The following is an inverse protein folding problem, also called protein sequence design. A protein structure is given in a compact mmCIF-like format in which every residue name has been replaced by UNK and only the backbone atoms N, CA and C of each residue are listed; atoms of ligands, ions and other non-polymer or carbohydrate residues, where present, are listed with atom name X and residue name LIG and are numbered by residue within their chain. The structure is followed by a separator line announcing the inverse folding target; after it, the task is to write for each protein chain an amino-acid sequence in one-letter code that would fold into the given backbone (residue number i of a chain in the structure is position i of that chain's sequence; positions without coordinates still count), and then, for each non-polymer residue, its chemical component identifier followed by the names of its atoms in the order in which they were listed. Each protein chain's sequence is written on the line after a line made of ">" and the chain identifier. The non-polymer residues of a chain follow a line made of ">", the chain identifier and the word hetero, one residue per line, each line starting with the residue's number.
data_IF_036575459654
#
_entry.id   IF_036575459654
#
_cell.length_a   1.000
_cell.length_b   1.000
_cell.length_c   1.000
_cell.angle_alpha   90.00
_cell.angle_beta   90.00
_cell.angle_gamma   90.00
#
_symmetry.space_group_name_H-M   'P 1'
#
loop_
_entity.id
_entity.type
_entity.pdbx_description
1 polymer ?
#
# COMPACT_ATOMS: atom_id res chain seq x y z
N UNK A 1 -14.94 19.65 5.71
CA UNK A 1 -15.28 21.12 5.88
C UNK A 1 -15.33 21.18 7.17
N UNK A 2 -16.25 20.71 8.02
CA UNK A 2 -16.46 20.94 9.53
C UNK A 2 -15.19 19.77 9.94
N UNK A 3 -14.60 19.09 9.50
CA UNK A 3 -13.65 18.50 10.26
C UNK A 3 -12.14 19.48 10.82
N UNK A 4 -11.49 20.31 9.64
CA UNK A 4 -10.93 20.99 10.08
C UNK A 4 -11.05 22.09 11.11
N UNK A 5 -12.75 23.02 11.10
CA UNK A 5 -13.08 23.84 11.87
C UNK A 5 -13.12 22.74 13.34
N UNK A 6 -13.32 21.87 13.19
CA UNK A 6 -13.81 21.25 15.04
C UNK A 6 -12.38 20.96 15.63
N UNK A 7 -11.04 20.50 14.35
CA UNK A 7 -9.73 20.31 14.88
C UNK A 7 -9.06 21.56 15.14
N UNK A 8 -9.58 23.09 14.71
CA UNK A 8 -8.75 24.24 15.03
C UNK A 8 -9.88 24.57 16.26
N UNK A 9 -10.95 24.25 16.30
CA UNK A 9 -11.41 24.58 17.33
C UNK A 9 -11.03 23.75 18.85
N UNK A 10 -11.04 22.53 18.46
CA UNK A 10 -10.56 21.84 20.06
C UNK A 10 -9.05 21.78 19.94
N UNK A 11 -8.25 22.41 19.26
CA UNK A 11 -6.78 22.86 19.36
C UNK A 11 -7.07 24.31 19.63
N UNK A 12 -7.83 24.97 19.72
CA UNK A 12 -8.01 26.25 20.57
C UNK A 12 -7.29 27.20 19.63
N UNK A 13 -7.19 26.96 18.22
CA UNK A 13 -7.01 27.96 16.73
C UNK A 13 -5.39 27.41 17.03
N UNK A 14 -4.52 26.88 17.60
CA UNK A 14 -3.14 25.89 17.62
C UNK A 14 -3.13 25.04 16.37
N UNK A 15 -2.48 25.89 15.10
CA UNK A 15 -2.52 24.96 14.15
C UNK A 15 -1.53 23.70 13.60
N UNK A 16 -0.72 23.55 14.55
CA UNK A 16 0.26 21.93 14.60
C UNK A 16 -0.90 21.35 15.24
N UNK A 17 -1.48 21.25 16.40
CA UNK A 17 -2.00 20.68 17.14
C UNK A 17 -3.37 20.16 16.33
N UNK A 18 -4.13 21.04 15.59
CA UNK A 18 -5.35 20.67 14.92
C UNK A 18 -5.00 19.78 13.42
N UNK A 19 -3.55 20.02 13.26
CA UNK A 19 -3.04 19.00 11.91
C UNK A 19 -2.66 17.59 13.14
N UNK A 20 -2.43 17.36 14.16
CA UNK A 20 -2.59 16.18 14.49
C UNK A 20 -3.43 15.41 15.06
N UNK A 21 -4.68 16.56 15.31
CA UNK A 21 -6.22 15.93 15.53
C UNK A 21 -6.97 15.59 14.41
N UNK A 22 -6.25 16.21 13.31
CA UNK A 22 -7.27 15.77 11.80
C UNK A 22 -5.95 14.51 11.62
N UNK A 23 -4.99 14.26 11.87
CA UNK A 23 -4.41 12.70 11.28
C UNK A 23 -5.25 12.22 12.40
N UNK A 24 -5.25 11.83 14.07
CA UNK A 24 -6.06 10.96 14.91
C UNK A 24 -7.52 10.78 14.09
N UNK A 25 -8.18 11.89 13.96
CA UNK A 25 -9.67 11.85 13.17
C UNK A 25 -9.32 11.21 11.76
N UNK A 26 -9.03 11.23 10.57
CA UNK A 26 -8.50 10.57 10.23
C UNK A 26 -8.27 8.95 9.85
N UNK A 27 -7.38 8.55 10.54
CA UNK A 27 -7.33 7.25 11.27
C UNK A 27 -8.71 6.71 11.41
N UNK A 28 -9.12 7.39 12.47
CA UNK A 28 -10.32 6.30 12.90
C UNK A 28 -11.31 6.22 11.89
N UNK A 29 -11.31 7.19 10.83
CA UNK A 29 -12.23 7.17 9.66
C UNK A 29 -12.07 5.91 9.13
N UNK A 30 -10.82 6.30 8.38
CA UNK A 30 -9.76 5.60 7.79
C UNK A 30 -10.71 3.56 8.06
N UNK A 31 -10.18 3.63 9.21
CA UNK A 31 -10.48 2.31 10.12
C UNK A 31 -12.26 1.70 9.98
N UNK A 32 -13.04 2.92 9.75
CA UNK A 32 -14.16 2.74 9.94
C UNK A 32 -14.50 2.72 8.30
N UNK A 33 -13.89 2.33 7.32
CA UNK A 33 -13.86 2.39 5.70
C UNK A 33 -13.49 1.30 5.33
N UNK A 34 -12.62 0.60 6.07
CA UNK A 34 -11.90 -0.44 5.80
C UNK A 34 -13.04 -1.95 6.10
N UNK A 35 -13.92 -1.98 6.94
CA UNK A 35 -15.23 -2.63 7.04
C UNK A 35 -15.99 -2.96 5.80
N UNK A 36 -16.25 -1.64 4.99
CA UNK A 36 -17.39 -1.41 4.17
C UNK A 36 -17.11 -2.22 3.04
N UNK A 37 -18.02 -3.29 2.35
CA UNK A 37 -18.31 -3.86 1.24
C UNK A 37 -17.52 -2.60 0.25
N UNK A 38 -16.44 -3.09 -0.64
CA UNK A 38 -16.56 -2.43 -1.98
C UNK A 38 -16.04 -3.38 -3.52
N UNK A 39 -17.61 -3.15 -3.99
CA UNK A 39 -17.94 -3.93 -5.11
C UNK A 39 -17.95 -3.12 -6.52
N UNK A 40 -17.17 -1.94 -6.50
CA UNK A 40 -17.53 -1.21 -7.20
C UNK A 40 -16.10 -1.05 -7.48
N UNK A 41 -15.54 -0.81 -8.82
CA UNK A 41 -14.25 -0.03 -9.33
C UNK A 41 -13.70 0.00 -10.70
N UNK A 42 -12.52 -0.11 -10.89
CA UNK A 42 -11.77 -0.27 -12.39
C UNK A 42 -10.79 -1.35 -12.36
N UNK A 43 -10.76 -2.36 -13.54
CA UNK A 43 -9.72 -2.51 -13.74
C UNK A 43 -8.53 -1.53 -14.95
N UNK A 44 -7.29 -1.39 -14.53
CA UNK A 44 -6.28 -0.74 -15.42
C UNK A 44 -5.74 -1.62 -15.54
N UNK A 45 -4.61 -0.80 -16.59
CA UNK A 45 -3.77 -1.74 -17.34
C UNK A 45 -2.43 -0.76 -17.21
N UNK A 46 -1.19 -1.28 -17.21
CA UNK A 46 -0.13 -0.73 -17.62
C UNK A 46 0.93 -2.14 -18.73
N UNK A 47 1.21 -1.60 -20.06
CA UNK A 47 2.26 -2.01 -21.18
C UNK A 47 3.19 -0.75 -20.96
N UNK A 48 4.26 -1.76 -20.60
CA UNK A 48 5.76 -0.68 -20.26
C UNK A 48 5.99 -0.47 -22.33
N UNK A 49 6.76 0.89 -22.39
CA UNK A 49 6.99 0.73 -23.44
C UNK A 49 7.87 -0.12 -24.35
N UNK A 50 8.30 -0.77 -24.31
CA UNK A 50 9.10 -2.02 -24.73
C UNK A 50 8.30 -2.91 -25.06
N UNK A 51 7.23 -3.24 -25.02
CA UNK A 51 5.88 -4.44 -24.58
C UNK A 51 6.36 -6.02 -24.24
N UNK A 52 7.87 -5.57 -23.66
CA UNK A 52 7.86 -7.01 -22.71
C UNK A 52 7.65 -6.59 -21.46
N UNK A 53 7.29 -6.08 -20.85
CA UNK A 53 6.44 -6.39 -19.45
C UNK A 53 4.63 -5.56 -19.49
N UNK A 54 4.08 -6.24 -18.64
CA UNK A 54 2.21 -5.59 -19.09
C UNK A 54 2.02 -6.18 -17.30
N UNK A 55 0.90 -4.96 -16.83
CA UNK A 55 0.34 -5.59 -15.82
C UNK A 55 -1.20 -5.20 -15.93
N UNK A 56 -1.95 -6.08 -15.24
CA UNK A 56 -3.56 -5.60 -14.68
C UNK A 56 -3.78 -5.46 -13.45
N UNK A 57 -4.70 -4.76 -13.36
CA UNK A 57 -4.94 -4.46 -12.17
C UNK A 57 -6.31 -4.15 -11.59
N UNK A 58 -6.75 -4.56 -10.64
CA UNK A 58 -8.46 -4.17 -10.03
C UNK A 58 -8.36 -3.58 -8.73
N UNK A 59 -8.87 -2.54 -8.98
CA UNK A 59 -8.99 -1.30 -7.69
C UNK A 59 -10.51 -1.25 -7.12
N UNK A 60 -10.82 -1.64 -6.30
CA UNK A 60 -12.27 -1.25 -5.57
C UNK A 60 -12.76 -0.08 -4.63
N UNK A 61 -13.99 -0.22 -4.85
CA UNK A 61 -14.65 1.14 -4.11
C UNK A 61 -16.10 0.61 -4.15
N UNK A 62 -16.15 1.46 -2.88
CA UNK A 62 -17.83 1.73 -2.35
C UNK A 62 -19.04 1.71 -3.64
N UNK A 63 -18.88 3.30 -4.79
CA UNK A 63 -19.40 3.34 -5.61
C UNK A 63 -18.81 3.60 -6.96
N UNK A 64 -20.13 3.65 -7.48
CA UNK A 64 -19.79 3.32 -9.53
C UNK A 64 -19.20 4.98 -9.71
N UNK A 65 -19.66 5.81 -8.77
CA UNK A 65 -19.45 7.51 -8.96
C UNK A 65 -18.04 7.62 -8.74
N UNK A 66 -17.55 7.18 -7.64
CA UNK A 66 -15.68 7.02 -7.27
C UNK A 66 -14.98 6.21 -8.53
N UNK A 67 -15.45 5.06 -8.53
CA UNK A 67 -14.85 4.12 -9.96
C UNK A 67 -14.62 4.54 -11.71
N UNK A 68 -15.26 5.85 -11.74
CA UNK A 68 -14.89 6.55 -12.92
C UNK A 68 -14.18 8.02 -12.61
N UNK A 69 -13.96 8.18 -11.14
CA UNK A 69 -12.97 9.56 -10.72
C UNK A 69 -11.99 9.70 -11.47
N UNK A 70 -11.23 10.74 -12.08
CA UNK A 70 -9.92 10.51 -12.90
C UNK A 70 -9.02 10.23 -11.94
N UNK A 71 -8.90 10.65 -10.48
CA UNK A 71 -7.95 10.65 -9.51
C UNK A 71 -7.89 8.80 -9.10
N UNK A 72 -8.70 8.26 -9.08
CA UNK A 72 -9.53 6.79 -8.58
C UNK A 72 -8.33 6.28 -9.79
N UNK A 73 -9.18 6.65 -10.68
CA UNK A 73 -7.99 5.44 -12.32
C UNK A 73 -6.90 6.13 -12.41
N UNK A 74 -6.19 7.58 -12.43
CA UNK A 74 -4.95 7.31 -12.11
C UNK A 74 -4.31 6.77 -10.86
N UNK A 75 -5.07 6.82 -9.91
CA UNK A 75 -3.92 5.88 -8.87
C UNK A 75 -4.34 3.98 -9.54
N UNK A 76 -5.19 3.55 -9.37
CA UNK A 76 -5.08 2.48 -10.47
C UNK A 76 -3.89 1.90 -11.42
N UNK A 77 -3.69 2.98 -11.98
CA UNK A 77 -3.03 3.41 -13.74
C UNK A 77 -1.32 3.03 -12.82
N UNK A 78 -1.22 4.25 -11.53
CA UNK A 78 -0.15 4.56 -11.03
C UNK A 78 0.39 2.88 -9.89
N UNK A 79 -0.46 2.84 -9.48
CA UNK A 79 -0.30 1.12 -8.98
C UNK A 79 0.31 0.08 -10.01
N UNK A 80 -0.04 0.25 -10.98
CA UNK A 80 -0.61 -0.58 -12.40
C UNK A 80 1.82 -0.67 -12.89
N UNK A 81 1.63 0.27 -13.07
CA UNK A 81 2.92 1.41 -13.42
C UNK A 81 4.24 0.69 -12.35
N UNK A 82 3.86 0.77 -10.62
CA UNK A 82 4.48 0.69 -10.05
C UNK A 82 4.97 -1.07 -10.02
N UNK A 83 4.16 -1.66 -9.99
CA UNK A 83 4.28 -3.08 -10.22
C UNK A 83 4.76 -3.50 -11.25
N UNK A 84 4.76 -3.19 -12.47
CA UNK A 84 5.33 -3.40 -13.82
C UNK A 84 7.01 -3.03 -13.45
N UNK A 85 7.39 -1.92 -12.41
CA UNK A 85 8.75 -1.57 -11.93
C UNK A 85 9.36 -2.34 -11.03
N UNK A 86 8.47 -2.87 -10.27
CA UNK A 86 8.73 -3.91 -8.57
C UNK A 86 8.32 -5.45 -9.45
N UNK A 87 9.69 -6.25 -9.76
CA UNK A 87 9.35 -7.55 -10.19
C UNK A 87 9.26 -9.12 -9.27
N UNK A 88 9.71 -8.11 -7.96
CA UNK A 88 9.17 -9.02 -6.69
C UNK A 88 8.21 -9.02 -6.43
N UNK A 89 6.98 -8.55 -6.28
CA UNK A 89 6.07 -8.11 -5.66
C UNK A 89 5.11 -8.80 -6.16
N UNK A 90 4.80 -10.07 -4.75
CA UNK A 90 4.09 -11.20 -4.84
C UNK A 90 2.38 -10.78 -4.48
N UNK A 91 2.33 -10.17 -3.25
CA UNK A 91 1.44 -10.11 -2.12
C UNK A 91 1.15 -8.60 -2.25
N UNK A 92 -0.82 -8.55 -1.95
CA UNK A 92 -1.19 -7.18 -1.83
C UNK A 92 -0.32 -7.02 -0.29
N UNK A 93 -0.87 -7.40 0.84
CA UNK A 93 -1.06 -6.93 2.27
C UNK A 93 -0.04 -8.26 2.92
N UNK A 94 0.32 -7.96 3.84
CA UNK A 94 1.04 -8.71 4.57
C UNK A 94 0.63 -10.11 5.19
N UNK A 95 -0.74 -9.86 5.38
CA UNK A 95 -1.56 -11.14 6.01
C UNK A 95 -1.82 -12.05 4.32
N UNK A 96 -1.68 -11.61 3.32
CA UNK A 96 -2.31 -12.30 2.59
C UNK A 96 -0.75 -13.50 2.15
N UNK A 97 0.62 -13.50 2.44
CA UNK A 97 1.43 -13.85 2.75
C UNK A 97 1.36 -15.43 3.55
N UNK A 98 1.04 -16.51 2.62
CA UNK A 98 1.30 -17.76 3.20
C UNK A 98 2.57 -17.89 4.39
N UNK A 99 1.59 -18.55 5.60
CA UNK A 99 2.76 -18.96 6.49
C UNK A 99 3.56 -19.83 6.17
N UNK A 100 4.10 -20.81 5.41
CA UNK A 100 4.66 -21.72 4.82
C UNK A 100 5.55 -20.76 4.22
N UNK A 101 5.70 -19.76 3.38
CA UNK A 101 6.75 -19.41 2.88
C UNK A 101 7.09 -18.04 3.63
N UNK A 102 6.60 -17.73 4.58
CA UNK A 102 7.22 -16.74 5.94
C UNK A 102 7.90 -17.40 6.58
N UNK A 103 8.06 -18.57 6.90
CA UNK A 103 7.96 -19.94 7.72
C UNK A 103 9.40 -20.06 6.74
N UNK A 104 9.61 -20.35 5.57
CA UNK A 104 10.82 -20.48 4.79
C UNK A 104 11.41 -19.56 4.69
N UNK A 105 11.46 -18.54 4.59
CA UNK A 105 12.32 -17.13 4.60
C UNK A 105 13.11 -17.18 6.04
N UNK A 106 12.33 -17.37 7.22
CA UNK A 106 12.64 -17.34 8.07
C UNK A 106 14.01 -18.26 8.45
N UNK A 107 13.89 -19.56 8.48
CA UNK A 107 14.83 -20.68 8.39
C UNK A 107 15.98 -20.15 7.65
N UNK A 108 15.73 -19.87 6.49
CA UNK A 108 17.03 -19.33 5.30
C UNK A 108 17.53 -17.82 5.94
N UNK A 109 16.77 -17.01 6.70
CA UNK A 109 17.51 -15.87 7.42
C UNK A 109 18.10 -16.69 8.46
N UNK A 110 17.49 -17.85 9.49
CA UNK A 110 18.20 -18.03 10.55
C UNK A 110 19.83 -18.66 10.31
N UNK A 111 19.83 -19.59 9.03
CA UNK A 111 20.83 -20.09 8.78
C UNK A 111 22.42 -18.94 8.32
N UNK A 112 21.70 -17.76 7.99
CA UNK A 112 22.21 -16.81 7.44
C UNK A 112 23.31 -15.97 8.62
N UNK A 113 22.60 -15.82 9.72
CA UNK A 113 23.03 -15.36 10.73
C UNK A 113 23.75 -16.44 11.85
N UNK A 114 24.01 -17.53 11.74
CA UNK A 114 24.10 -18.73 12.98
C UNK A 114 25.59 -18.26 13.30
N UNK A 115 26.67 -17.42 12.56
CA UNK A 115 28.03 -17.32 13.07
C UNK A 115 27.54 -16.04 13.80
N UNK A 116 26.84 -15.19 13.65
CA UNK A 116 26.22 -14.57 14.99
C UNK A 116 26.17 -14.71 16.50
N UNK A 117 25.84 -13.98 17.62
CA UNK A 117 25.55 -14.19 18.75
C UNK A 117 24.64 -14.60 19.24
N UNK A 118 23.60 -15.65 19.61
CA UNK A 118 22.43 -15.89 19.57
C UNK A 118 21.40 -14.60 20.12
N UNK A 119 21.97 -13.99 21.36
CA UNK A 119 21.33 -13.25 21.63
C UNK A 119 20.73 -11.98 20.61
N UNK A 120 21.47 -12.22 19.81
CA UNK A 120 21.48 -10.80 18.46
C UNK A 120 20.29 -11.26 17.44
N UNK A 121 20.53 -12.66 17.24
CA UNK A 121 19.58 -13.09 16.28
C UNK A 121 18.26 -12.89 16.08
N UNK A 122 17.72 -12.61 16.81
CA UNK A 122 16.23 -13.07 16.71
C UNK A 122 15.88 -11.47 15.87
N UNK A 123 16.65 -10.50 16.51
CA UNK A 123 16.42 -9.01 16.19
C UNK A 123 16.82 -8.94 14.26
N UNK A 124 18.21 -9.40 14.19
CA UNK A 124 18.55 -9.59 12.30
C UNK A 124 17.84 -10.49 11.57
N UNK A 125 17.22 -11.56 11.86
CA UNK A 125 16.01 -12.59 11.50
C UNK A 125 14.98 -11.41 11.10
N UNK A 126 14.23 -10.97 12.16
CA UNK A 126 13.20 -10.03 12.11
C UNK A 126 13.24 -8.71 11.11
N UNK A 127 14.42 -7.53 11.61
CA UNK A 127 14.90 -6.95 10.07
C UNK A 127 14.63 -7.35 8.86
N UNK A 128 15.69 -8.85 8.69
CA UNK A 128 15.61 -9.59 7.01
C UNK A 128 14.53 -9.59 6.88
N UNK A 129 13.24 -10.14 7.81
CA UNK A 129 12.37 -10.50 7.12
C UNK A 129 11.30 -9.42 7.00
N UNK A 130 11.77 -8.28 7.48
CA UNK A 130 11.13 -6.78 7.55
C UNK A 130 11.14 -6.05 6.33
N UNK A 131 12.34 -6.51 5.60
CA UNK A 131 13.04 -5.89 4.57
C UNK A 131 12.28 -7.04 3.57
N UNK A 132 12.21 -8.22 3.25
CA UNK A 132 11.77 -8.90 2.61
C UNK A 132 10.57 -8.77 2.30
N UNK A 133 9.46 -8.49 3.27
CA UNK A 133 7.93 -8.07 3.20
C UNK A 133 8.19 -6.61 2.68
N UNK A 134 9.26 -5.57 2.61
CA UNK A 134 8.77 -4.36 1.67
C UNK A 134 9.19 -4.82 0.42
N UNK A 135 9.99 -5.78 0.01
CA UNK A 135 10.34 -6.34 -1.17
C UNK A 135 8.85 -6.96 -1.63
N UNK A 136 8.25 -8.02 -1.43
CA UNK A 136 7.38 -8.53 -1.82
C UNK A 136 5.46 -7.93 -2.06
N UNK A 137 5.56 -7.10 -0.91
CA UNK A 137 4.24 -6.63 -0.33
C UNK A 137 4.01 -5.36 -1.10
N UNK A 138 2.93 -5.33 -1.90
CA UNK A 138 2.60 -4.08 -2.66
C UNK A 138 2.74 -2.72 -1.47
N UNK A 139 1.58 -3.22 -0.61
CA UNK A 139 1.36 -2.26 0.07
C UNK A 139 2.47 -1.83 1.28
N UNK A 140 3.05 -2.36 1.43
CA UNK A 140 4.50 -1.55 2.00
C UNK A 140 5.50 -1.04 1.82
N UNK A 141 5.28 -1.07 0.00
CA UNK A 141 6.45 -0.73 -0.99
C UNK A 141 6.47 1.12 -1.24
N UNK A 142 7.07 1.27 -1.17
CA UNK A 142 7.34 2.94 -1.35
C UNK A 142 7.18 3.15 -2.93
N UNK A 143 6.81 4.13 -3.44
CA UNK A 143 6.15 4.15 -4.73
C UNK A 143 7.37 4.86 -5.43
N UNK A 144 7.54 3.69 -6.48
CA UNK A 144 8.68 4.00 -7.70
C UNK A 144 8.99 5.42 -7.96
N UNK A 145 8.12 5.94 -8.28
CA UNK A 145 8.49 7.80 -8.55
C UNK A 145 8.27 8.45 -6.80
N UNK A 146 9.24 8.13 -5.97
CA UNK A 146 9.56 8.66 -4.63
C UNK A 146 9.04 10.27 -4.78
N UNK A 147 10.11 10.82 -5.61
CA UNK A 147 9.69 12.37 -5.50
C UNK A 147 8.37 12.81 -5.69
N UNK A 148 7.99 12.48 -6.73
CA UNK A 148 6.25 12.82 -6.71
C UNK A 148 5.19 12.43 -5.61
N UNK A 149 5.56 11.24 -4.86
CA UNK A 149 5.10 11.03 -4.05
C UNK A 149 5.56 11.07 -2.15
N UNK A 150 6.52 12.04 -2.21
CA UNK A 150 6.56 12.71 -1.06
C UNK A 150 7.65 11.28 -0.17
N UNK A 151 8.19 10.34 -0.44
CA UNK A 151 8.60 8.63 -0.27
C UNK A 151 7.49 8.25 0.68
N UNK A 152 6.08 8.04 0.05
CA UNK A 152 4.69 7.51 0.52
C UNK A 152 4.97 5.68 -0.43
N UNK A 153 4.68 5.10 1.01
CA UNK A 153 3.82 3.90 0.66
C UNK A 153 2.85 3.76 -0.26
N UNK A 154 2.30 2.42 -1.20
CA UNK A 154 1.18 2.60 -2.03
C UNK A 154 -0.03 2.74 -1.28
N UNK A 155 -0.25 1.93 0.21
CA UNK A 155 -0.93 1.71 1.41
C UNK A 155 -1.12 3.61 1.87
N UNK A 156 -0.05 4.12 1.92
CA UNK A 156 -0.06 5.67 2.48
C UNK A 156 -0.73 6.22 1.37
N UNK A 157 -0.84 6.37 -0.14
CA UNK A 157 -1.35 6.76 -1.01
C UNK A 157 -2.72 6.57 -1.08
N UNK A 158 -2.68 5.06 -1.43
CA UNK A 158 -3.99 4.48 -1.18
C UNK A 158 -5.24 4.47 -0.13
N UNK A 159 -4.54 5.12 1.58
CA UNK A 159 -5.53 5.79 2.45
C UNK A 159 -5.74 7.45 1.98
N UNK A 160 -4.66 8.09 1.98
CA UNK A 160 -4.91 9.76 1.23
C UNK A 160 -6.42 9.46 0.00
N UNK A 161 -6.49 8.61 -0.78
CA UNK A 161 -7.40 9.13 -1.52
C UNK A 161 -8.70 8.03 -0.43
N UNK A 162 -8.53 7.21 -0.20
CA UNK A 162 -9.57 7.02 0.72
C UNK A 162 -10.10 7.82 1.46
N UNK A 163 -9.19 8.79 2.35
CA UNK A 163 -9.97 9.58 3.06
C UNK A 163 -10.67 11.09 2.37
N UNK A 164 -9.98 11.58 1.24
CA UNK A 164 -9.98 12.22 0.11
C UNK A 164 -11.59 12.05 -0.44
N UNK A 165 -11.81 10.82 -0.67
CA UNK A 165 -13.01 10.21 -1.40
C UNK A 165 -14.36 10.26 -0.49
N UNK A 166 -13.64 9.82 1.01
CA UNK A 166 -14.88 8.72 1.82
C UNK A 166 -14.93 7.17 1.58
N UNK A 167 -14.50 6.70 0.80
CA UNK A 167 -15.06 5.47 0.36
C UNK A 167 -13.50 4.47 0.82
N UNK A 168 -14.27 3.04 1.23
CA UNK A 168 -12.97 1.94 1.43
C UNK A 168 -12.42 1.97 -0.26
N UNK A 169 -10.83 1.92 -0.27
CA UNK A 169 -10.54 1.96 -1.86
C UNK A 169 -9.62 0.57 -1.32
N UNK A 170 -9.61 -0.25 -2.15
CA UNK A 170 -9.08 -1.87 -2.10
C UNK A 170 -8.52 -2.18 -3.01
N UNK A 171 -7.11 -2.69 -3.35
CA UNK A 171 -6.56 -3.47 -4.51
C UNK A 171 -7.13 -4.73 -4.14
N UNK A 172 -7.31 -5.42 -5.15
CA UNK A 172 -8.17 -7.09 -5.11
C UNK A 172 -7.12 -7.72 -5.47
N UNK A 173 -6.77 -7.13 -7.02
CA UNK A 173 -6.18 -8.46 -7.11
C UNK A 173 -4.75 -7.40 -8.55
N UNK A 174 -3.55 -8.24 -8.65
CA UNK A 174 -3.18 -7.98 -10.20
C UNK A 174 -2.61 -9.21 -10.28
N UNK A 175 -2.06 -8.91 -11.93
CA UNK A 175 -1.60 -9.81 -12.97
C UNK A 175 -0.43 -9.18 -13.27
N UNK A 176 1.09 -9.41 -13.33
CA UNK A 176 2.12 -9.40 -13.57
C UNK A 176 2.68 -10.02 -14.73
N UNK A 177 2.99 -9.97 -16.31
CA UNK A 177 3.79 -10.73 -17.04
C UNK A 177 4.95 -9.63 -17.53
N UNK A 178 5.94 -10.65 -17.70
CA UNK A 178 7.14 -10.67 -18.66
C UNK A 178 7.68 -11.29 -19.29
N UNK A 179 8.40 -11.05 -20.65
CA UNK A 179 8.42 -11.61 -21.44
C UNK A 179 10.13 -12.79 -20.59
N UNK A 180 9.42 -14.22 -21.05
CA UNK A 180 10.37 -14.98 -20.34
C UNK A 180 10.71 -15.59 -18.80
N UNK A 181 9.49 -14.84 -18.16
CA UNK A 181 9.16 -15.36 -16.75
C UNK A 181 8.27 -16.25 -16.16
#
# INVERSE_FOLDING_TARGET
>A
MMDCKEALTEAAGDMERAVELLRVKMGNKLGKLAGREAAEGTVQSYIHATGTVGVLIEVNCNTDFVARNDEFVAFAREVAMHIAASPATRFIDADSVPAEEREAEERVFAEQVADKPADIQPKIIQGMLDKWLDEVVLLRQQHVNADRHENKTIDQIREELSAKTGENIVITRFQRYAVGE
#
